data_IF_879896540298
#
_entry.id   IF_879896540298
#
_cell.length_a   1.000
_cell.length_b   1.000
_cell.length_c   1.000
_cell.angle_alpha   90.00
_cell.angle_beta   90.00
_cell.angle_gamma   90.00
#
_symmetry.space_group_name_H-M   'P 1'
#
loop_
_entity.id
_entity.type
_entity.pdbx_description
1 polymer ?
#
# COMPACT_ATOMS: atom_id res chain seq x y z
N UNK A 1 -26.78 -23.45 -11.13
CA UNK A 1 -25.57 -22.75 -11.63
C UNK A 1 -25.04 -21.63 -10.38
N UNK A 2 -25.21 -22.18 -9.40
CA UNK A 2 -24.57 -20.99 -7.89
C UNK A 2 -23.07 -20.86 -8.25
N UNK A 3 -22.47 -20.31 -8.27
CA UNK A 3 -20.71 -19.99 -7.72
C UNK A 3 -20.50 -18.50 -7.74
N UNK A 4 -21.45 -17.37 -7.25
CA UNK A 4 -20.66 -15.90 -7.49
C UNK A 4 -21.16 -15.53 -6.03
N UNK A 5 -21.65 -15.91 -5.01
CA UNK A 5 -21.89 -15.80 -3.31
C UNK A 5 -21.31 -16.04 -2.70
N UNK A 6 -20.34 -17.09 -3.02
CA UNK A 6 -19.27 -17.78 -1.39
C UNK A 6 -18.21 -17.17 -1.84
N UNK A 7 -17.73 -16.63 -3.06
CA UNK A 7 -16.39 -15.49 -2.97
C UNK A 7 -16.78 -14.51 -2.19
N UNK A 8 -17.80 -13.74 -2.21
CA UNK A 8 -17.37 -11.81 -1.33
C UNK A 8 -17.42 -12.61 0.03
N UNK A 9 -18.47 -13.11 0.67
CA UNK A 9 -18.83 -13.90 2.14
C UNK A 9 -17.25 -14.35 3.01
N UNK A 10 -16.17 -15.01 1.91
CA UNK A 10 -14.95 -15.47 2.51
C UNK A 10 -14.36 -13.74 2.44
N UNK A 11 -14.28 -13.30 1.38
CA UNK A 11 -13.32 -12.04 1.09
C UNK A 11 -13.88 -10.86 2.60
N UNK A 12 -15.32 -10.38 2.74
CA UNK A 12 -15.70 -9.89 3.97
C UNK A 12 -15.38 -10.64 5.27
N UNK A 13 -15.08 -11.78 5.49
CA UNK A 13 -14.73 -12.40 6.80
C UNK A 13 -13.57 -12.04 6.85
N UNK A 14 -12.39 -12.43 6.29
CA UNK A 14 -11.41 -12.05 5.73
C UNK A 14 -10.25 -10.71 6.28
N UNK A 15 -11.22 -9.77 5.59
CA UNK A 15 -10.92 -7.86 6.03
C UNK A 15 -11.34 -7.59 7.56
N UNK A 16 -12.75 -8.35 7.78
CA UNK A 16 -12.91 -8.36 9.53
C UNK A 16 -11.87 -8.91 10.46
N UNK A 17 -11.68 -9.72 10.14
CA UNK A 17 -10.40 -10.75 10.79
C UNK A 17 -9.55 -9.99 11.35
N UNK A 18 -8.97 -9.15 9.40
CA UNK A 18 -7.63 -8.48 9.47
C UNK A 18 -8.01 -7.01 10.30
N UNK A 19 -9.15 -6.85 10.32
CA UNK A 19 -9.08 -5.25 11.06
C UNK A 19 -9.15 -5.05 12.49
N UNK A 20 -9.80 -6.99 12.72
CA UNK A 20 -9.26 -6.95 14.28
C UNK A 20 -7.97 -6.85 14.86
N UNK A 21 -6.96 -7.15 14.34
CA UNK A 21 -5.88 -7.04 14.33
C UNK A 21 -4.79 -6.26 14.14
N UNK A 22 -5.35 -5.09 13.29
CA UNK A 22 -5.06 -4.69 12.46
C UNK A 22 -4.40 -3.29 13.70
N UNK A 23 -5.79 -3.00 14.77
CA UNK A 23 -5.93 -1.92 15.71
C UNK A 23 -4.95 -2.30 16.53
N UNK A 24 -3.94 -1.46 17.02
CA UNK A 24 -3.39 -1.68 18.33
C UNK A 24 -3.60 -0.39 19.38
N UNK A 25 -4.29 -0.73 20.42
CA UNK A 25 -4.76 -0.12 21.21
C UNK A 25 -3.80 0.49 21.88
N UNK A 26 -3.82 1.95 22.75
CA UNK A 26 -2.65 2.04 23.65
C UNK A 26 -3.15 1.76 25.18
N UNK A 27 -2.13 1.41 25.81
CA UNK A 27 -1.81 0.52 27.11
C UNK A 27 -2.28 1.46 28.03
N UNK A 28 -2.00 2.85 27.83
CA UNK A 28 -2.74 3.98 29.09
C UNK A 28 -3.18 4.46 28.21
N UNK A 29 -4.95 4.36 28.58
CA UNK A 29 -6.08 5.57 27.72
C UNK A 29 -5.76 6.45 28.44
N UNK A 30 -5.93 6.99 29.74
CA UNK A 30 -5.75 8.08 30.58
C UNK A 30 -4.71 9.04 29.85
N UNK A 31 -3.70 8.18 29.97
CA UNK A 31 -1.81 9.85 29.51
C UNK A 31 -2.11 9.60 27.57
N UNK A 32 -2.83 8.47 27.12
CA UNK A 32 -3.10 8.64 25.79
C UNK A 32 -4.25 10.00 25.15
N UNK A 33 -5.14 9.82 25.96
CA UNK A 33 -6.02 11.55 25.77
C UNK A 33 -5.68 12.03 26.77
N UNK A 34 -4.91 12.47 27.50
CA UNK A 34 -4.13 13.48 28.41
C UNK A 34 -3.20 14.06 26.94
N UNK A 35 -2.57 13.32 26.21
CA UNK A 35 -1.77 13.46 24.94
C UNK A 35 -1.87 14.26 24.01
N UNK A 36 -3.72 13.58 23.53
CA UNK A 36 -4.56 13.90 22.38
C UNK A 36 -4.92 14.79 22.46
N UNK A 37 -5.40 15.86 23.43
CA UNK A 37 -6.09 17.01 23.84
C UNK A 37 -7.20 17.27 22.91
N UNK A 38 -6.29 18.49 21.93
CA UNK A 38 -6.91 18.90 20.58
C UNK A 38 -6.60 18.56 19.46
N UNK A 39 -5.66 17.61 19.20
CA UNK A 39 -5.22 17.33 18.52
C UNK A 39 -6.00 17.00 17.27
N UNK A 40 -5.84 17.51 16.00
CA UNK A 40 -6.66 17.99 14.93
C UNK A 40 -5.82 17.38 13.67
N UNK A 41 -5.97 16.59 12.91
CA UNK A 41 -5.06 15.85 11.95
C UNK A 41 -4.56 16.85 11.28
N UNK A 42 -3.16 16.93 11.18
CA UNK A 42 -2.03 17.69 10.51
C UNK A 42 -1.06 17.03 9.79
N UNK A 43 -0.89 17.00 8.95
CA UNK A 43 0.91 16.00 7.65
C UNK A 43 2.07 17.28 7.86
N UNK A 44 1.75 18.75 8.28
CA UNK A 44 3.03 19.24 8.03
C UNK A 44 3.21 19.58 9.80
N UNK A 45 3.10 19.25 10.74
CA UNK A 45 3.24 19.85 11.91
C UNK A 45 4.50 18.33 12.49
N UNK A 46 5.07 18.68 13.81
CA UNK A 46 5.97 18.28 14.06
C UNK A 46 5.71 16.68 15.31
N UNK A 47 6.18 15.66 15.08
CA UNK A 47 6.39 14.56 15.07
C UNK A 47 5.20 14.54 16.30
N UNK A 48 3.96 13.95 16.52
CA UNK A 48 2.84 13.92 17.82
C UNK A 48 3.44 12.72 18.55
N UNK A 49 3.47 13.01 19.61
CA UNK A 49 4.48 11.58 21.06
C UNK A 49 3.41 11.11 21.21
N UNK A 50 2.68 10.88 21.06
CA UNK A 50 1.50 9.40 20.42
C UNK A 50 2.38 8.49 19.11
N UNK A 51 2.29 9.21 18.16
CA UNK A 51 3.54 9.27 17.14
C UNK A 51 4.73 8.12 17.32
N UNK A 52 5.64 9.00 18.62
CA UNK A 52 6.72 8.23 18.88
C UNK A 52 6.87 7.05 19.98
N UNK A 53 5.66 6.69 20.54
CA UNK A 53 5.10 5.81 21.40
C UNK A 53 4.78 4.35 20.56
N UNK A 54 4.15 4.95 19.56
CA UNK A 54 3.03 3.66 18.51
C UNK A 54 4.66 3.02 17.87
N UNK A 55 5.73 4.38 16.95
CA UNK A 55 6.84 4.34 16.94
C UNK A 55 7.73 3.09 17.53
N UNK A 56 7.91 3.65 18.56
CA UNK A 56 8.62 2.40 19.46
C UNK A 56 8.07 0.89 19.84
N UNK A 57 6.49 1.10 19.67
CA UNK A 57 6.35 -0.04 20.03
C UNK A 57 5.89 -1.24 18.95
N UNK A 58 5.91 -0.35 17.30
CA UNK A 58 6.15 -1.06 16.50
C UNK A 58 7.32 -1.51 16.09
N UNK A 59 8.33 -1.13 16.05
CA UNK A 59 9.83 -0.77 16.50
C UNK A 59 10.30 -2.19 17.33
N UNK A 60 9.37 -2.67 18.39
CA UNK A 60 9.80 -3.23 19.06
C UNK A 60 8.93 -4.88 18.81
N UNK A 61 8.13 -4.59 18.05
CA UNK A 61 7.66 -5.56 16.86
C UNK A 61 8.66 -6.11 16.02
N UNK A 62 8.65 -5.50 15.37
CA UNK A 62 9.21 -5.61 14.11
C UNK A 62 10.59 -6.21 14.47
N UNK A 63 11.36 -6.06 15.97
CA UNK A 63 12.52 -6.60 16.42
C UNK A 63 12.41 -8.38 16.56
N UNK A 64 11.37 -8.15 17.64
CA UNK A 64 10.82 -9.34 18.14
C UNK A 64 9.64 -10.74 18.02
N UNK A 65 8.92 -10.03 16.48
CA UNK A 65 8.24 -11.08 16.12
C UNK A 65 9.20 -12.40 14.93
N UNK A 66 8.02 -13.46 14.89
CA UNK A 66 8.61 -14.67 14.21
C UNK A 66 8.17 -15.55 13.27
N UNK A 67 6.75 -14.31 13.30
CA UNK A 67 6.07 -14.60 12.13
C UNK A 67 6.20 -14.70 10.89
N UNK A 68 7.28 -13.59 9.86
CA UNK A 68 7.47 -13.62 9.18
C UNK A 68 9.48 -13.09 9.11
N UNK A 69 10.02 -13.54 8.00
CA UNK A 69 11.19 -13.41 7.82
C UNK A 69 11.92 -12.50 6.90
N UNK A 70 12.54 -11.21 7.33
CA UNK A 70 12.55 -10.24 6.13
C UNK A 70 14.16 -9.69 6.81
N UNK A 71 15.12 -9.11 6.09
CA UNK A 71 16.36 -9.39 6.12
C UNK A 71 16.07 -7.87 5.81
N UNK A 72 16.55 -7.03 6.95
CA UNK A 72 16.14 -5.46 6.58
C UNK A 72 18.01 -4.89 6.94
N UNK A 73 19.19 -6.06 6.83
CA UNK A 73 20.38 -5.25 7.27
C UNK A 73 21.24 -4.27 8.78
N UNK A 74 19.89 -5.02 9.80
CA UNK A 74 20.01 -5.07 10.43
C UNK A 74 20.91 -5.75 11.64
N UNK A 75 20.99 -7.17 10.78
CA UNK A 75 21.38 -8.26 11.88
C UNK A 75 22.52 -9.06 10.93
N UNK A 76 23.19 -10.17 11.34
CA UNK A 76 24.05 -10.94 10.57
C UNK A 76 23.08 -12.02 10.52
N UNK A 77 21.98 -12.24 11.01
CA UNK A 77 20.99 -13.19 10.99
C UNK A 77 20.08 -12.95 9.31
N UNK A 78 20.00 -12.20 8.44
CA UNK A 78 19.43 -11.97 7.35
C UNK A 78 20.24 -12.89 6.51
N UNK A 79 19.12 -13.63 5.37
CA UNK A 79 19.94 -14.44 4.36
C UNK A 79 19.09 -13.72 3.19
N UNK A 80 19.57 -13.31 2.24
CA UNK A 80 19.42 -12.99 0.66
C UNK A 80 19.18 -11.56 0.96
N UNK A 81 18.78 -10.45 -0.18
CA UNK A 81 18.83 -9.14 -0.37
C UNK A 81 17.95 -8.22 0.48
N UNK A 82 19.22 -7.71 1.31
CA UNK A 82 19.04 -6.42 1.91
C UNK A 82 18.26 -5.56 2.10
N UNK A 83 17.03 -5.33 1.93
CA UNK A 83 15.85 -4.16 1.94
C UNK A 83 15.41 -3.64 3.10
N UNK A 84 16.03 -2.54 3.13
CA UNK A 84 14.88 -1.50 4.38
C UNK A 84 13.48 -1.15 3.76
N UNK A 85 13.07 -0.61 4.54
CA UNK A 85 11.18 -0.44 4.20
C UNK A 85 10.75 0.47 5.01
N UNK A 86 9.86 1.45 3.96
CA UNK A 86 9.53 2.47 5.03
C UNK A 86 7.40 2.08 5.58
N UNK A 87 7.83 2.27 6.57
CA UNK A 87 6.70 2.02 7.62
C UNK A 87 5.54 2.87 8.30
N UNK A 88 4.80 3.04 8.51
CA UNK A 88 3.98 4.32 8.47
C UNK A 88 2.92 3.51 9.93
N UNK A 89 2.80 5.20 10.91
CA UNK A 89 1.47 4.99 11.77
C UNK A 89 0.81 6.16 11.55
N UNK A 90 -0.70 5.45 11.84
CA UNK A 90 -1.98 6.50 12.09
C UNK A 90 -2.20 6.81 12.93
N UNK A 91 -2.34 7.65 14.25
CA UNK A 91 -3.08 7.55 15.45
C UNK A 91 -4.52 7.90 15.13
N UNK A 92 -5.12 6.84 15.88
CA UNK A 92 -6.79 7.02 15.50
C UNK A 92 -7.58 6.84 17.21
N UNK A 93 -8.81 7.47 16.67
CA UNK A 93 -9.47 7.32 17.72
C UNK A 93 -10.60 6.31 17.20
N UNK A 94 -11.30 5.14 18.01
CA UNK A 94 -12.45 4.23 17.35
C UNK A 94 -13.66 5.03 17.87
N UNK A 95 -14.54 4.38 17.28
CA UNK A 95 -15.98 4.76 17.63
C UNK A 95 -16.14 4.56 18.77
N UNK A 96 -15.53 3.36 19.70
CA UNK A 96 -15.80 3.22 21.31
C UNK A 96 -15.27 4.58 22.22
N UNK A 97 -14.38 5.53 21.26
CA UNK A 97 -13.97 6.46 21.89
C UNK A 97 -12.13 6.04 22.78
N UNK A 98 -11.91 4.86 21.99
CA UNK A 98 -10.53 4.09 22.25
C UNK A 98 -9.59 4.91 21.67
N UNK A 99 -8.51 5.11 21.98
CA UNK A 99 -7.16 5.38 21.09
C UNK A 99 -5.94 4.51 20.96
N UNK A 100 -5.45 4.70 20.33
CA UNK A 100 -4.72 3.36 19.40
C UNK A 100 -3.64 3.59 18.02
N UNK A 101 -3.68 2.85 17.78
CA UNK A 101 -2.85 3.07 16.47
C UNK A 101 -2.91 1.90 15.52
N UNK A 102 -2.67 2.34 13.99
CA UNK A 102 -2.63 1.17 12.63
C UNK A 102 -1.18 1.52 12.53
N UNK A 103 -0.79 0.27 11.91
CA UNK A 103 0.57 0.13 10.97
C UNK A 103 0.35 0.06 9.79
N UNK A 104 1.45 0.22 8.87
CA UNK A 104 1.29 -0.25 7.74
C UNK A 104 2.67 -0.39 6.90
N UNK A 105 2.87 -0.77 5.89
CA UNK A 105 4.15 -0.66 4.80
C UNK A 105 4.03 -0.38 3.66
N UNK A 106 5.13 -0.12 2.95
CA UNK A 106 5.27 0.20 1.62
C UNK A 106 5.32 -1.26 0.66
N UNK A 107 4.31 -0.89 -0.62
CA UNK A 107 4.76 -2.18 -1.22
C UNK A 107 4.26 -3.76 -0.25
N UNK A 108 5.37 -4.50 -0.63
CA UNK A 108 5.51 -5.72 -0.05
C UNK A 108 6.40 -6.31 1.52
N UNK A 109 5.87 -6.42 1.99
CA UNK A 109 6.97 -7.26 3.28
C UNK A 109 7.16 -9.25 3.19
N UNK A 110 8.28 -9.28 3.48
CA UNK A 110 8.11 -10.78 3.28
C UNK A 110 7.60 -11.53 2.39
N UNK A 111 7.82 -10.80 1.35
CA UNK A 111 6.49 -11.63 0.01
C UNK A 111 5.28 -11.37 0.35
N UNK A 112 4.76 -10.46 1.08
CA UNK A 112 3.44 -10.79 1.54
C UNK A 112 2.46 -9.93 1.46
N UNK A 113 1.37 -9.67 1.30
CA UNK A 113 0.36 -8.21 1.93
C UNK A 113 0.13 -7.49 3.11
N UNK A 114 0.04 -9.32 3.56
CA UNK A 114 -0.36 -9.41 5.01
C UNK A 114 0.04 -9.83 5.95
N UNK A 115 0.01 -8.97 7.12
CA UNK A 115 1.20 -9.61 8.12
C UNK A 115 -0.04 -8.95 9.25
N UNK A 116 -0.07 -9.90 10.60
CA UNK A 116 -0.70 -9.60 11.86
C UNK A 116 -0.03 -7.94 12.32
N UNK A 117 -0.86 -7.35 12.56
CA UNK A 117 -0.85 -5.65 13.32
C UNK A 117 -0.55 -4.67 12.08
N UNK A 118 -0.94 -5.80 10.76
CA UNK A 118 -0.59 -4.67 9.55
C UNK A 118 -1.36 -4.38 8.84
N UNK A 119 -2.59 -3.03 8.80
CA UNK A 119 -3.36 -2.93 7.52
C UNK A 119 -2.93 -2.99 6.34
N UNK A 120 -4.26 -4.16 5.52
CA UNK A 120 -4.13 -4.17 4.43
C UNK A 120 -3.82 -3.67 2.99
N UNK A 121 -3.56 -3.76 2.02
CA UNK A 121 -2.96 -2.92 0.90
C UNK A 121 -4.56 -2.27 0.53
N UNK A 122 -4.57 -1.31 0.15
CA UNK A 122 -6.45 -0.83 -0.46
C UNK A 122 -6.71 -1.35 -1.70
N UNK A 123 -6.07 -2.42 -2.69
CA UNK A 123 -6.19 -3.19 -3.59
C UNK A 123 -5.16 -4.69 -3.30
N UNK A 124 -6.00 -5.85 -3.38
CA UNK A 124 -4.79 -6.93 -3.50
C UNK A 124 -5.17 -7.58 -4.83
N UNK A 125 -4.16 -6.77 -5.47
CA UNK A 125 -3.36 -7.25 -6.95
C UNK A 125 -3.29 -9.26 -7.19
N UNK A 126 -2.47 -9.62 -5.83
CA UNK A 126 -2.07 -10.73 -6.08
C UNK A 126 -3.44 -11.93 -5.54
N UNK A 127 -4.42 -11.90 -5.61
CA UNK A 127 -5.28 -12.68 -5.79
C UNK A 127 -5.92 -13.86 -6.98
N UNK A 128 -5.67 -14.63 -6.59
CA UNK A 128 -5.90 -15.70 -8.04
C UNK A 128 -7.24 -15.92 -8.30
N UNK A 129 -6.37 -16.20 -10.16
CA UNK A 129 -8.12 -15.64 -10.32
C UNK A 129 -8.07 -14.46 -11.19
N UNK A 130 -7.23 -13.13 -10.51
CA UNK A 130 -7.81 -11.86 -10.81
C UNK A 130 -7.44 -11.48 -12.88
N UNK A 131 -8.30 -10.59 -13.17
CA UNK A 131 -7.88 -10.34 -14.55
C UNK A 131 -6.59 -10.00 -15.20
N UNK A 132 -5.52 -9.67 -13.83
CA UNK A 132 -4.06 -9.15 -13.77
C UNK A 132 -3.42 -10.65 -14.23
N UNK A 133 -3.72 -11.62 -13.55
CA UNK A 133 -3.10 -12.85 -13.83
C UNK A 133 -3.61 -13.41 -15.55
N UNK A 134 -4.62 -13.44 -15.56
CA UNK A 134 -4.86 -13.88 -16.95
C UNK A 134 -4.16 -12.97 -17.78
N UNK A 135 -4.12 -11.28 -17.75
CA UNK A 135 -3.97 -10.20 -18.52
C UNK A 135 -2.07 -10.23 -19.06
N UNK A 136 -1.60 -10.73 -17.98
CA UNK A 136 0.23 -11.64 -17.83
C UNK A 136 0.46 -12.80 -18.65
N UNK A 137 -0.41 -13.60 -18.48
CA UNK A 137 -0.26 -14.63 -19.45
C UNK A 137 -0.75 -14.49 -20.70
N UNK A 138 -1.45 -13.44 -20.79
CA UNK A 138 -1.46 -13.23 -22.50
C UNK A 138 -0.80 -12.15 -23.61
N UNK A 139 0.06 -11.45 -22.25
CA UNK A 139 1.54 -10.65 -22.48
C UNK A 139 2.38 -11.57 -22.78
N UNK A 140 2.68 -12.90 -22.18
CA UNK A 140 3.57 -13.64 -22.08
C UNK A 140 3.37 -14.40 -23.67
N UNK A 141 2.01 -14.83 -24.12
CA UNK A 141 1.66 -15.60 -25.33
C UNK A 141 2.41 -14.87 -26.24
N UNK A 142 2.23 -13.30 -26.32
CA UNK A 142 2.68 -12.32 -27.39
C UNK A 142 4.04 -12.13 -27.21
N UNK A 143 4.61 -11.94 -26.10
CA UNK A 143 6.09 -12.13 -26.18
C UNK A 143 6.81 -13.64 -27.26
N UNK A 144 5.92 -14.60 -26.59
CA UNK A 144 6.56 -15.81 -27.13
C UNK A 144 5.88 -15.63 -28.36
N UNK A 145 5.33 -15.38 -29.26
CA UNK A 145 4.95 -15.45 -30.45
C UNK A 145 5.83 -14.43 -31.06
N UNK A 146 6.21 -13.25 -31.02
CA UNK A 146 7.01 -11.96 -31.62
C UNK A 146 8.75 -12.91 -31.26
N UNK A 147 8.93 -13.59 -30.53
CA UNK A 147 10.22 -13.90 -30.21
C UNK A 147 10.18 -15.36 -31.48
N UNK A 148 9.84 -16.70 -31.49
CA UNK A 148 9.29 -16.96 -32.48
C UNK A 148 9.46 -16.51 -33.94
N UNK A 149 8.71 -15.66 -33.73
CA UNK A 149 8.62 -15.12 -35.88
C UNK A 149 10.12 -14.15 -35.75
N UNK A 150 10.98 -13.68 -34.88
CA UNK A 150 11.80 -13.15 -34.99
C UNK A 150 12.57 -14.07 -34.89
N UNK A 151 12.81 -15.70 -34.55
CA UNK A 151 14.18 -16.56 -34.65
C UNK A 151 14.25 -16.95 -36.08
N UNK A 152 12.84 -17.31 -36.80
CA UNK A 152 12.60 -17.80 -37.96
C UNK A 152 13.07 -16.63 -39.44
N UNK A 153 12.82 -15.94 -39.28
CA UNK A 153 12.88 -14.85 -40.18
C UNK A 153 12.27 -13.21 -40.15
N UNK A 154 13.03 -12.58 -39.34
CA UNK A 154 12.70 -11.38 -38.58
C UNK A 154 12.11 -10.07 -39.97
N UNK A 155 12.85 -10.50 -41.11
CA UNK A 155 12.76 -9.40 -42.15
C UNK A 155 11.38 -9.87 -42.69
N UNK A 156 10.99 -11.50 -42.75
CA UNK A 156 9.80 -11.82 -43.71
C UNK A 156 9.12 -11.61 -42.80
N UNK A 157 8.99 -11.79 -41.53
CA UNK A 157 7.59 -11.53 -40.30
C UNK A 157 7.82 -10.00 -40.31
N UNK A 158 8.33 -9.18 -40.55
CA UNK A 158 8.30 -7.68 -40.03
C UNK A 158 7.03 -7.08 -39.86
N UNK A 159 5.72 -7.38 -40.73
CA UNK A 159 4.48 -6.88 -40.62
C UNK A 159 3.72 -7.34 -39.81
N UNK A 160 4.25 -8.86 -39.22
CA UNK A 160 3.57 -9.44 -38.19
C UNK A 160 4.08 -9.29 -36.70
N UNK A 161 5.19 -8.97 -36.45
CA UNK A 161 6.07 -8.54 -35.57
C UNK A 161 5.51 -7.10 -35.03
N UNK A 162 5.83 -6.45 -36.11
CA UNK A 162 5.01 -5.00 -35.96
C UNK A 162 3.31 -4.72 -35.17
N UNK A 163 2.79 -5.66 -35.85
CA UNK A 163 1.73 -5.76 -35.16
C UNK A 163 1.33 -6.35 -34.06
N UNK A 164 1.78 -7.39 -33.86
CA UNK A 164 1.74 -8.07 -32.03
C UNK A 164 2.86 -6.85 -31.35
N UNK A 165 3.66 -6.02 -31.42
CA UNK A 165 4.12 -5.66 -31.14
C UNK A 165 3.11 -4.67 -30.59
N UNK A 166 2.41 -3.51 -31.49
CA UNK A 166 1.48 -2.84 -31.37
C UNK A 166 0.32 -3.67 -30.50
N UNK A 167 -0.34 -4.70 -30.55
CA UNK A 167 -1.30 -5.66 -29.90
C UNK A 167 -0.69 -5.51 -28.65
N UNK A 168 0.16 -5.93 -28.07
CA UNK A 168 1.06 -6.31 -27.09
C UNK A 168 0.96 -4.45 -26.12
N UNK A 169 1.49 -3.93 -26.85
CA UNK A 169 1.63 -2.51 -26.25
C UNK A 169 -0.03 -1.76 -26.18
N UNK A 170 -0.84 -2.20 -26.61
CA UNK A 170 -1.86 -1.76 -26.42
C UNK A 170 -3.06 -2.70 -25.01
N UNK A 171 -2.84 -3.65 -25.04
CA UNK A 171 -2.93 -4.85 -24.40
C UNK A 171 -2.46 -4.34 -22.92
N UNK A 172 -0.87 -4.04 -22.73
CA UNK A 172 -0.43 -3.36 -21.48
C UNK A 172 -1.29 -2.06 -21.05
N UNK A 173 -1.17 -1.31 -21.77
CA UNK A 173 -1.83 -0.18 -21.16
C UNK A 173 -3.00 -0.15 -20.68
N UNK A 174 -3.89 -1.05 -21.57
CA UNK A 174 -5.21 -1.46 -20.93
C UNK A 174 -4.95 -2.05 -19.50
N UNK A 175 -4.19 -3.26 -19.61
CA UNK A 175 -4.60 -3.64 -18.25
C UNK A 175 -4.06 -3.02 -16.91
N UNK A 176 -3.17 -2.17 -17.14
CA UNK A 176 -2.17 -1.45 -16.48
C UNK A 176 -3.30 0.10 -15.98
N UNK A 177 -3.94 0.57 -16.96
CA UNK A 177 -5.22 1.23 -16.94
C UNK A 177 -6.26 0.56 -16.17
N UNK A 178 -6.84 -0.41 -16.17
CA UNK A 178 -7.71 -1.00 -15.73
C UNK A 178 -7.50 -1.23 -13.41
N UNK A 179 -6.24 -1.81 -13.71
CA UNK A 179 -5.14 -2.04 -12.35
C UNK A 179 -5.27 -0.68 -11.66
N UNK A 180 -5.29 0.40 -12.21
CA UNK A 180 -4.99 1.88 -11.30
C UNK A 180 -6.33 2.07 -11.18
N UNK A 181 -7.71 1.42 -12.04
CA UNK A 181 -9.04 2.06 -11.61
C UNK A 181 -9.54 0.91 -10.64
N UNK A 182 -8.56 0.09 -10.21
CA UNK A 182 -9.58 -0.89 -9.31
C UNK A 182 -8.85 -0.10 -7.84
N UNK A 183 -8.10 1.07 -7.63
CA UNK A 183 -7.67 1.58 -6.30
C UNK A 183 -8.55 2.67 -6.14
N UNK A 184 -9.47 2.44 -5.23
CA UNK A 184 -10.65 3.34 -4.84
C UNK A 184 -10.49 3.92 -3.46
N UNK A 185 -10.09 5.21 -3.44
CA UNK A 185 -10.32 5.81 -2.46
C UNK A 185 -11.06 6.44 -1.38
N UNK A 186 -11.73 6.35 -0.42
CA UNK A 186 -12.53 7.37 0.25
C UNK A 186 -11.84 7.92 1.10
N UNK A 187 -12.54 9.69 0.78
CA UNK A 187 -12.62 10.70 1.63
C UNK A 187 -13.42 10.46 3.21
N UNK A 188 -12.62 11.68 3.69
CA UNK A 188 -13.04 11.89 5.11
C UNK A 188 -15.12 11.83 5.37
N UNK A 189 -15.86 12.16 3.83
CA UNK A 189 -16.83 12.45 4.08
C UNK A 189 -17.50 11.29 3.32
N UNK A 190 -16.82 9.66 2.82
CA UNK A 190 -16.97 8.62 3.24
C UNK A 190 -17.35 8.60 1.00
N UNK A 191 -16.95 9.91 0.54
CA UNK A 191 -17.21 9.85 -1.14
C UNK A 191 -15.53 8.55 -1.60
N UNK A 192 -16.15 8.27 -2.43
CA UNK A 192 -15.40 7.06 -3.16
C UNK A 192 -15.12 8.28 -4.80
N UNK A 193 -13.33 7.72 -4.56
CA UNK A 193 -12.73 8.23 -6.50
C UNK A 193 -11.67 7.18 -6.45
N UNK A 194 -11.44 6.81 -7.78
CA UNK A 194 -10.35 5.75 -8.31
C UNK A 194 -8.94 6.50 -8.41
N UNK A 195 -7.90 5.89 -8.33
CA UNK A 195 -6.66 6.46 -8.59
C UNK A 195 -6.44 7.32 -9.74
N UNK A 196 -7.25 6.64 -11.17
CA UNK A 196 -6.64 7.52 -12.39
C UNK A 196 -7.55 8.93 -12.26
N UNK A 197 -8.76 9.07 -11.79
CA UNK A 197 -9.89 10.35 -11.72
C UNK A 197 -8.85 11.35 -10.52
N UNK A 198 -7.99 10.92 -9.50
CA UNK A 198 -7.46 11.51 -8.46
C UNK A 198 -6.10 12.18 -8.88
N UNK A 199 -5.86 11.31 -9.91
CA UNK A 199 -4.53 11.90 -10.38
C UNK A 199 -4.37 12.97 -11.87
N UNK A 200 -5.84 12.78 -12.62
CA UNK A 200 -6.39 13.33 -13.54
C UNK A 200 -6.45 14.89 -13.40
N UNK A 201 -7.36 14.69 -11.84
CA UNK A 201 -7.91 16.11 -11.59
C UNK A 201 -6.47 17.02 -10.79
N UNK A 202 -5.41 15.88 -10.72
CA UNK A 202 -4.21 16.94 -10.64
C UNK A 202 -3.20 16.75 -11.74
N UNK A 203 -3.63 17.07 -12.53
CA UNK A 203 -2.65 17.43 -14.28
C UNK A 203 -1.61 16.37 -14.74
N UNK A 204 -1.98 15.04 -13.95
CA UNK A 204 -1.19 14.03 -14.58
C UNK A 204 -2.04 13.14 -15.82
N UNK A 205 -0.77 12.65 -16.49
CA UNK A 205 -1.34 12.33 -18.00
C UNK A 205 -1.74 10.36 -17.20
N UNK A 206 -1.05 10.24 -16.44
CA UNK A 206 -1.12 8.42 -15.83
C UNK A 206 -0.75 8.87 -14.21
N UNK A 207 -1.25 7.96 -13.34
CA UNK A 207 -0.43 7.87 -11.69
C UNK A 207 0.93 7.47 -11.87
N UNK A 208 2.00 8.01 -11.20
CA UNK A 208 3.01 7.24 -11.15
C UNK A 208 2.72 5.57 -10.26
N UNK A 209 4.18 4.87 -11.03
CA UNK A 209 4.28 3.48 -10.44
C UNK A 209 4.41 3.17 -9.14
N UNK A 210 3.22 2.55 -8.54
CA UNK A 210 3.66 2.38 -7.02
C UNK A 210 2.74 3.02 -6.25
N UNK A 211 1.77 4.33 -6.57
CA UNK A 211 0.50 5.16 -6.21
C UNK A 211 -0.09 3.82 -5.52
N UNK A 212 -0.52 4.66 -4.08
CA UNK A 212 -1.69 4.09 -3.54
C UNK A 212 -1.06 2.80 -2.50
N UNK A 213 0.23 2.17 -3.30
CA UNK A 213 0.84 1.47 -2.27
C UNK A 213 2.02 1.81 -0.84
N UNK A 214 1.79 3.23 -0.91
CA UNK A 214 2.75 3.96 0.33
C UNK A 214 1.72 3.06 1.52
N UNK A 215 2.35 3.83 2.72
CA UNK A 215 1.93 3.16 3.93
C UNK A 215 0.69 4.27 4.13
N UNK A 216 1.16 5.81 4.28
CA UNK A 216 -0.21 6.44 5.21
C UNK A 216 -1.73 6.49 3.88
N UNK A 217 -1.92 6.03 2.61
CA UNK A 217 -2.98 5.52 2.02
C UNK A 217 -3.53 4.79 2.90
N UNK A 218 -2.75 3.94 2.86
CA UNK A 218 -3.45 2.09 2.86
C UNK A 218 -3.74 2.18 4.55
N UNK A 219 -3.40 3.31 5.65
CA UNK A 219 -3.75 3.80 6.78
C UNK A 219 -5.47 4.47 6.92
N UNK A 220 -5.25 5.64 5.92
CA UNK A 220 -6.06 6.25 6.20
C UNK A 220 -7.65 6.00 5.83
N UNK A 221 -7.26 4.80 4.79
CA UNK A 221 -8.08 4.04 3.73
C UNK A 221 -8.88 2.99 4.60
N UNK A 222 -8.32 2.26 5.79
CA UNK A 222 -8.49 1.43 6.31
C UNK A 222 -9.16 2.56 8.24
N UNK A 223 -8.49 3.61 7.89
CA UNK A 223 -9.08 4.05 9.29
C UNK A 223 -10.64 4.47 8.67
N UNK A 224 -11.09 5.15 7.65
CA UNK A 224 -12.73 5.60 7.49
C UNK A 224 -13.13 4.51 6.74
N UNK A 225 -12.45 3.20 6.27
CA UNK A 225 -13.91 2.06 6.39
C UNK A 225 -14.09 1.64 7.47
N UNK A 226 -13.26 1.72 8.83
CA UNK A 226 -13.94 1.49 9.78
C UNK A 226 -14.33 2.49 10.79
N UNK A 227 -14.55 3.88 10.43
CA UNK A 227 -15.12 5.04 10.91
C UNK A 227 -14.54 5.36 12.06
N UNK A 228 -12.97 5.08 12.09
CA UNK A 228 -12.00 5.93 12.93
C UNK A 228 -11.28 7.09 12.56
N UNK A 229 -11.66 7.86 13.63
CA UNK A 229 -10.92 9.48 13.19
C UNK A 229 -9.39 9.23 13.46
N UNK A 230 -8.69 9.55 12.48
CA UNK A 230 -7.62 10.00 12.20
C UNK A 230 -7.37 11.47 12.94
N UNK A 231 -5.73 10.86 13.95
CA UNK A 231 -5.38 12.47 14.69
C UNK A 231 -3.77 12.31 14.10
N UNK A 232 -3.10 11.66 13.82
CA UNK A 232 -2.04 11.68 13.32
C UNK A 232 -1.13 10.71 12.63
N UNK A 233 -0.63 11.25 11.40
CA UNK A 233 0.53 10.39 10.82
C UNK A 233 2.08 10.78 10.87
N UNK A 234 2.36 9.46 10.95
CA UNK A 234 4.33 9.88 10.53
C UNK A 234 4.34 8.36 9.41
N UNK A 235 5.69 8.54 8.67
CA UNK A 235 6.20 7.17 8.27
C UNK A 235 7.93 7.31 8.24
N UNK A 236 8.27 6.60 8.76
CA UNK A 236 9.97 6.16 9.10
C UNK A 236 10.31 5.05 8.26
N UNK A 237 11.44 5.24 8.59
CA UNK A 237 12.76 4.35 7.35
C UNK A 237 12.86 3.08 8.57
N UNK A 238 12.87 1.71 8.31
CA UNK A 238 13.55 0.74 9.01
C UNK A 238 14.55 0.00 8.24
N UNK A 239 15.79 -0.57 8.62
CA UNK A 239 16.42 -0.89 8.49
C UNK A 239 17.69 -0.04 7.56
N UNK A 240 18.98 -1.28 6.73
CA UNK A 240 19.95 -0.75 6.22
C UNK A 240 19.49 0.80 4.99
N UNK A 241 20.16 1.48 5.40
CA UNK A 241 20.54 2.95 4.32
C UNK A 241 20.55 2.21 2.63
N UNK A 242 19.58 2.74 1.84
CA UNK A 242 19.77 2.52 0.50
C UNK A 242 21.46 2.86 -0.04
N UNK A 243 22.23 2.59 -1.12
CA UNK A 243 23.16 2.91 -1.41
C UNK A 243 23.33 4.53 -1.87
N UNK A 244 22.08 4.91 -2.23
CA UNK A 244 21.35 6.53 -2.16
C UNK A 244 21.71 7.13 -0.92
N UNK A 245 22.29 6.62 0.38
CA UNK A 245 21.73 7.39 1.43
C UNK A 245 20.43 8.44 2.01
N UNK A 246 19.56 8.34 0.84
CA UNK A 246 18.30 8.53 0.79
C UNK A 246 17.38 8.25 1.99
N UNK A 247 17.30 7.26 2.54
CA UNK A 247 16.76 6.87 3.80
C UNK A 247 17.86 6.26 4.85
N UNK A 248 17.19 6.60 6.05
CA UNK A 248 18.00 6.52 7.29
C UNK A 248 17.47 5.47 8.16
N UNK A 249 17.98 4.73 8.71
CA UNK A 249 17.34 4.12 9.77
C UNK A 249 16.99 4.55 10.89
N UNK A 250 15.20 4.41 11.41
CA UNK A 250 14.78 4.80 12.26
C UNK A 250 14.48 6.54 11.98
N UNK A 251 14.84 7.11 10.85
CA UNK A 251 14.83 8.61 10.91
C UNK A 251 12.79 8.49 9.80
N UNK A 252 12.29 9.58 10.26
CA UNK A 252 11.35 10.26 10.20
C UNK A 252 10.98 11.03 8.39
N UNK A 253 9.93 10.53 8.06
CA UNK A 253 9.85 11.07 6.42
C UNK A 253 8.61 11.52 6.55
N UNK A 254 8.28 12.68 5.58
CA UNK A 254 6.62 13.37 5.34
C UNK A 254 6.18 12.44 3.72
N UNK A 255 4.75 12.17 4.07
CA UNK A 255 4.56 11.59 2.99
C UNK A 255 5.11 11.64 1.41
N UNK A 256 5.01 10.84 0.18
CA UNK A 256 5.70 11.06 -0.71
C UNK A 256 5.00 12.17 -1.70
N UNK A 257 5.76 13.26 -2.02
CA UNK A 257 5.04 14.17 -2.61
C UNK A 257 4.59 13.72 -4.23
N UNK A 258 4.90 12.98 -5.05
CA UNK A 258 4.77 12.67 -6.30
C UNK A 258 3.26 11.44 -6.69
N UNK A 259 3.62 10.62 -5.39
CA UNK A 259 2.52 9.35 -5.36
C UNK A 259 1.47 9.75 -4.25
N UNK A 260 1.64 10.60 -3.24
CA UNK A 260 0.76 10.48 -1.75
C UNK A 260 0.41 11.63 -1.86
N UNK A 261 0.51 12.90 -2.30
CA UNK A 261 0.37 13.96 -2.00
C UNK A 261 -1.39 14.46 -2.48
N UNK A 262 -1.39 13.44 -4.02
CA UNK A 262 -2.88 13.88 -4.48
C UNK A 262 -3.60 13.15 -4.03
N UNK A 263 -3.35 11.82 -3.80
CA UNK A 263 -4.28 10.70 -3.10
C UNK A 263 -4.96 11.32 -1.88
N UNK A 264 -3.63 12.05 -0.63
CA UNK A 264 -3.62 12.39 0.47
C UNK A 264 -4.72 13.99 0.06
N UNK A 265 -4.47 14.48 -0.53
CA UNK A 265 -5.13 15.51 -0.89
C UNK A 265 -7.13 15.46 -0.91
N UNK A 266 -6.97 14.59 -1.34
CA UNK A 266 -8.29 13.99 -1.52
C UNK A 266 -9.03 13.26 -0.56
N UNK A 267 -8.31 12.03 -0.21
CA UNK A 267 -8.81 11.60 0.93
C UNK A 267 -9.03 12.83 2.26
N UNK A 268 -8.50 14.00 2.37
CA UNK A 268 -8.77 14.63 3.87
C UNK A 268 -9.19 15.72 3.41
N UNK A 269 -9.33 15.95 2.28
CA UNK A 269 -10.70 17.47 1.47
C UNK A 269 -11.85 16.51 1.18
N UNK A 270 -12.99 16.48 2.47
CA UNK A 270 -13.97 16.29 1.98
C UNK A 270 -15.24 17.01 2.92
#
# INVERSE_FOLDING_TARGET
MTDVEDDDHSFIAAQEQQAGTAFCPFADQGAARSMAGTLTFNQDEDIHPLCEIAVAELQQHLAGQNEWMHNFGLDDKGHGAVIGKMFGILIVQDQGGTLGYLSAFSGKLANGNHHNRFVGPVFDALTTGSFLNTGMVRLSEINREIAALAEEDATLHHPAITQLKALRKAHSTGLQRRLLEQFNFSNKAGHLKNMVDIFTAHGYKQPPAGAGECAGPKLLQHAFRHQMEPLALVEFWWGLSPKSATWQHGAYYKPCREKCAPILDYMLNG
#
